data_IF_827615746634
#
_entry.id   IF_827615746634
#
_cell.length_a   1.000
_cell.length_b   1.000
_cell.length_c   1.000
_cell.angle_alpha   90.00
_cell.angle_beta   90.00
_cell.angle_gamma   90.00
#
_symmetry.space_group_name_H-M   'P 1'
#
loop_
_entity.id
_entity.type
_entity.pdbx_description
1 polymer ?
#
# COMPACT_ATOMS: atom_id res chain seq x y z
N UNK A 1 -15.41 76.75 -57.32
CA UNK A 1 -14.65 76.43 -56.18
C UNK A 1 -15.93 76.85 -55.18
N UNK A 2 -15.53 75.73 -54.50
CA UNK A 2 -16.53 75.49 -53.25
C UNK A 2 -16.11 76.06 -51.97
N UNK A 3 -16.13 77.06 -51.47
CA UNK A 3 -15.91 78.16 -50.16
C UNK A 3 -16.09 77.17 -49.03
N UNK A 4 -14.98 76.48 -48.59
CA UNK A 4 -14.81 75.80 -47.74
C UNK A 4 -16.05 75.89 -46.11
N UNK A 5 -16.50 74.77 -46.27
CA UNK A 5 -17.31 74.89 -44.64
C UNK A 5 -16.59 75.61 -43.37
N UNK A 6 -16.95 76.89 -43.06
CA UNK A 6 -16.47 77.17 -41.92
C UNK A 6 -16.69 75.23 -40.35
N UNK A 7 -16.35 75.55 -39.75
CA UNK A 7 -15.84 74.73 -38.77
C UNK A 7 -16.47 75.80 -37.30
N UNK A 8 -17.01 74.78 -36.67
CA UNK A 8 -18.14 74.89 -35.45
C UNK A 8 -17.01 75.16 -34.51
N UNK A 9 -16.61 76.66 -33.98
CA UNK A 9 -16.12 76.49 -32.91
C UNK A 9 -16.32 76.13 -31.80
N UNK A 10 -15.53 75.78 -30.55
CA UNK A 10 -15.45 75.71 -29.41
C UNK A 10 -14.85 76.31 -28.15
N UNK A 11 -15.89 76.65 -27.39
CA UNK A 11 -15.46 77.79 -26.25
C UNK A 11 -14.47 76.84 -25.46
N UNK A 12 -13.36 77.81 -25.06
CA UNK A 12 -12.00 76.65 -24.47
C UNK A 12 -12.81 76.37 -23.16
N UNK A 13 -14.09 76.63 -22.46
CA UNK A 13 -13.65 76.04 -21.76
C UNK A 13 -14.71 74.71 -21.54
N UNK A 14 -15.23 74.28 -22.57
CA UNK A 14 -16.15 73.06 -23.23
C UNK A 14 -14.48 71.70 -23.88
N UNK A 15 -13.66 72.57 -24.34
CA UNK A 15 -12.65 71.50 -24.64
C UNK A 15 -11.94 70.97 -23.53
N UNK A 16 -11.89 71.49 -21.95
CA UNK A 16 -11.73 70.31 -21.42
C UNK A 16 -12.80 69.61 -20.37
N UNK A 17 -13.26 68.37 -19.89
CA UNK A 17 -13.74 67.83 -18.81
C UNK A 17 -12.96 68.40 -16.97
N UNK A 18 -13.80 69.27 -16.94
CA UNK A 18 -14.00 70.10 -16.16
C UNK A 18 -14.52 69.44 -14.41
N UNK A 19 -14.40 69.04 -13.44
CA UNK A 19 -14.82 68.23 -12.24
C UNK A 19 -14.50 70.00 -11.09
N UNK A 20 -15.19 69.87 -10.46
CA UNK A 20 -15.46 71.16 -9.45
C UNK A 20 -15.16 70.13 -8.21
N UNK A 21 -13.76 70.70 -7.37
CA UNK A 21 -12.98 69.90 -7.04
C UNK A 21 -14.25 70.32 -5.32
N UNK A 22 -15.27 71.61 -5.27
CA UNK A 22 -15.54 70.99 -3.76
C UNK A 22 -17.14 70.31 -3.68
N UNK A 23 -16.64 69.86 -5.37
CA UNK A 23 -18.39 68.73 -5.09
C UNK A 23 -17.85 67.17 -4.66
N UNK A 24 -16.81 67.10 -4.56
CA UNK A 24 -16.46 65.97 -4.03
C UNK A 24 -16.72 65.89 -2.34
N UNK A 25 -16.90 66.74 -2.08
CA UNK A 25 -17.00 66.71 -0.64
C UNK A 25 -15.51 66.48 0.75
N UNK A 26 -14.57 66.23 0.10
CA UNK A 26 -13.20 65.85 1.03
C UNK A 26 -12.35 67.34 0.35
N UNK A 27 -11.52 67.11 1.30
CA UNK A 27 -10.37 68.51 1.93
C UNK A 27 -8.77 67.98 1.22
N UNK A 28 -8.78 66.35 1.48
CA UNK A 28 -7.54 65.94 1.27
C UNK A 28 -7.69 64.32 0.90
N UNK A 29 -7.00 63.58 -0.46
CA UNK A 29 -6.91 62.42 -0.61
C UNK A 29 -6.99 61.84 0.90
N UNK A 30 -6.31 62.11 1.86
CA UNK A 30 -5.84 61.38 3.23
C UNK A 30 -7.26 61.35 4.37
N UNK A 31 -8.37 62.30 3.86
CA UNK A 31 -9.44 62.01 4.42
C UNK A 31 -10.29 60.66 3.91
N UNK A 32 -9.97 60.00 2.53
CA UNK A 32 -10.81 59.06 2.08
C UNK A 32 -10.66 57.66 2.59
N UNK A 33 -11.93 57.04 3.33
CA UNK A 33 -11.58 55.55 3.56
C UNK A 33 -11.74 54.78 2.67
N UNK A 34 -10.69 54.40 1.96
CA UNK A 34 -10.50 53.43 0.98
C UNK A 34 -10.77 51.89 1.45
N UNK A 35 -11.22 51.62 3.03
CA UNK A 35 -11.33 50.41 3.61
C UNK A 35 -13.15 49.66 3.16
N UNK A 36 -13.73 50.85 2.93
CA UNK A 36 -15.26 50.80 2.83
C UNK A 36 -15.55 49.78 1.92
N UNK A 37 -14.78 50.07 0.55
CA UNK A 37 -15.23 49.45 -0.99
C UNK A 37 -13.49 48.91 -1.03
N UNK A 38 -13.63 47.38 -1.27
CA UNK A 38 -12.45 46.92 -1.79
C UNK A 38 -12.20 47.13 -3.15
N UNK A 39 -13.73 47.47 -3.86
CA UNK A 39 -13.83 47.44 -5.03
C UNK A 39 -14.73 48.48 -6.14
N UNK A 40 -14.45 49.32 -6.98
CA UNK A 40 -15.35 50.50 -6.96
C UNK A 40 -15.69 50.04 -8.95
N UNK A 41 -17.15 50.13 -8.88
CA UNK A 41 -17.85 50.05 -10.17
C UNK A 41 -17.59 48.55 -11.17
N UNK A 42 -17.53 47.83 -10.66
CA UNK A 42 -17.22 46.25 -10.90
C UNK A 42 -18.76 45.10 -10.52
N UNK A 43 -19.58 46.08 -10.46
CA UNK A 43 -20.84 45.06 -9.89
C UNK A 43 -21.13 44.01 -10.93
N UNK A 44 -21.14 43.89 -12.20
CA UNK A 44 -21.16 42.69 -12.68
C UNK A 44 -20.53 41.44 -12.96
N UNK A 45 -18.98 41.84 -13.15
CA UNK A 45 -18.41 40.56 -12.59
C UNK A 45 -18.44 40.20 -10.80
N UNK A 46 -18.49 40.92 -10.03
CA UNK A 46 -19.00 40.83 -8.54
C UNK A 46 -20.20 39.81 -8.67
N UNK A 47 -21.33 40.09 -9.26
CA UNK A 47 -22.50 38.90 -9.41
C UNK A 47 -22.24 37.91 -10.15
N UNK A 48 -21.74 37.70 -11.13
CA UNK A 48 -20.88 36.92 -11.99
C UNK A 48 -20.09 35.84 -11.11
N UNK A 49 -19.05 36.51 -10.38
CA UNK A 49 -18.07 35.38 -9.21
C UNK A 49 -19.20 34.93 -8.54
N UNK A 50 -19.85 35.96 -7.43
CA UNK A 50 -21.04 35.08 -6.68
C UNK A 50 -21.81 34.20 -7.02
N UNK A 51 -22.44 34.13 -8.37
CA UNK A 51 -23.07 33.02 -8.82
C UNK A 51 -22.12 31.84 -9.46
N UNK A 52 -21.05 32.24 -9.75
CA UNK A 52 -20.32 30.93 -10.10
C UNK A 52 -20.25 30.22 -8.92
N UNK A 53 -19.36 30.53 -8.00
CA UNK A 53 -18.96 30.14 -6.39
C UNK A 53 -20.15 29.71 -5.40
N UNK A 54 -21.44 29.73 -6.15
CA UNK A 54 -22.76 29.18 -5.44
C UNK A 54 -23.14 28.13 -6.28
N UNK A 55 -22.61 28.10 -7.27
CA UNK A 55 -22.99 26.39 -8.05
C UNK A 55 -22.79 25.44 -7.47
N UNK A 56 -23.55 24.24 -7.18
CA UNK A 56 -23.02 23.53 -6.31
C UNK A 56 -22.04 22.31 -7.47
N UNK A 57 -21.45 21.32 -7.05
CA UNK A 57 -20.71 20.10 -8.19
C UNK A 57 -19.32 20.62 -8.39
N UNK A 58 -18.72 19.59 -9.00
CA UNK A 58 -17.10 20.09 -9.88
C UNK A 58 -17.30 19.78 -11.00
N UNK A 59 -18.16 19.90 -12.08
CA UNK A 59 -18.58 19.97 -13.56
C UNK A 59 -18.26 21.47 -13.93
N UNK A 60 -18.23 22.46 -12.74
CA UNK A 60 -18.72 24.18 -14.08
C UNK A 60 -16.79 24.45 -13.09
N UNK A 61 -16.68 25.41 -14.36
CA UNK A 61 -15.29 26.10 -14.02
C UNK A 61 -15.57 27.55 -14.08
N UNK A 62 -14.94 28.71 -12.93
CA UNK A 62 -15.04 29.67 -12.94
C UNK A 62 -13.95 30.48 -14.31
N UNK A 63 -14.23 31.24 -15.46
CA UNK A 63 -13.29 31.99 -15.93
C UNK A 63 -13.27 33.46 -15.60
N UNK A 64 -12.34 33.99 -15.37
CA UNK A 64 -12.46 36.27 -15.14
C UNK A 64 -11.45 36.06 -16.50
N UNK A 65 -12.17 37.12 -17.02
CA UNK A 65 -11.33 37.84 -18.35
C UNK A 65 -11.82 39.54 -18.04
N UNK A 66 -10.68 40.29 -18.72
CA UNK A 66 -10.75 41.54 -18.75
C UNK A 66 -9.60 42.18 -19.17
N UNK A 67 -9.69 43.30 -19.46
CA UNK A 67 -8.23 44.32 -20.07
C UNK A 67 -7.09 44.39 -18.90
N UNK A 68 -6.00 44.43 -19.60
CA UNK A 68 -4.95 44.30 -18.45
C UNK A 68 -4.83 45.67 -17.15
N UNK A 69 -4.09 44.99 -16.36
CA UNK A 69 -4.30 45.78 -15.15
C UNK A 69 -5.35 46.42 -14.63
N UNK A 70 -6.91 45.71 -14.98
CA UNK A 70 -7.92 46.03 -14.15
C UNK A 70 -7.97 45.29 -12.79
N UNK A 71 -7.12 44.77 -12.37
CA UNK A 71 -6.82 43.71 -10.86
C UNK A 71 -7.59 42.51 -11.01
N UNK A 72 -7.71 41.62 -11.78
CA UNK A 72 -8.61 40.79 -12.18
C UNK A 72 -8.64 39.92 -10.64
N UNK A 73 -7.14 39.08 -10.57
CA UNK A 73 -6.89 38.41 -9.79
C UNK A 73 -7.06 38.80 -7.94
N UNK A 74 -7.31 40.33 -8.21
CA UNK A 74 -7.30 40.65 -7.06
C UNK A 74 -8.94 40.72 -6.15
N UNK A 75 -9.53 40.85 -7.68
CA UNK A 75 -11.03 40.65 -7.34
C UNK A 75 -11.36 39.42 -6.71
N UNK A 76 -11.28 38.28 -7.64
CA UNK A 76 -11.50 36.91 -7.52
C UNK A 76 -10.81 36.35 -6.55
N UNK A 77 -9.89 36.37 -5.66
CA UNK A 77 -9.32 36.42 -4.76
C UNK A 77 -10.22 37.14 -3.38
N UNK A 78 -10.56 37.97 -3.26
CA UNK A 78 -11.44 38.94 -1.89
C UNK A 78 -12.38 38.50 -2.29
N UNK A 79 -13.21 37.67 -3.44
CA UNK A 79 -14.54 37.06 -3.18
C UNK A 79 -14.51 35.62 -2.98
N UNK A 80 -13.62 34.92 -3.20
CA UNK A 80 -13.20 33.99 -3.08
C UNK A 80 -12.91 33.68 -1.22
N UNK A 81 -12.48 34.36 -0.78
CA UNK A 81 -12.06 34.62 0.48
C UNK A 81 -13.16 34.70 1.41
N UNK A 82 -14.00 35.38 1.03
CA UNK A 82 -14.99 36.19 1.68
C UNK A 82 -16.06 34.82 1.58
N UNK A 83 -16.29 33.66 0.63
CA UNK A 83 -16.96 33.08 0.39
C UNK A 83 -16.90 31.93 1.18
N UNK A 84 -15.29 31.31 0.92
CA UNK A 84 -14.36 30.46 2.04
C UNK A 84 -14.73 30.42 3.15
N UNK A 85 -14.67 31.92 4.33
CA UNK A 85 -14.46 31.73 5.26
C UNK A 85 -15.60 31.72 5.81
N UNK A 86 -17.18 31.40 5.18
CA UNK A 86 -18.62 30.51 5.75
C UNK A 86 -18.69 29.22 5.37
N UNK A 87 -17.49 28.81 4.68
CA UNK A 87 -17.72 27.56 3.92
C UNK A 87 -17.42 26.30 4.96
N UNK A 88 -18.03 25.27 5.09
CA UNK A 88 -16.91 23.98 5.98
C UNK A 88 -16.26 24.26 6.16
N UNK A 89 -15.11 23.92 6.60
CA UNK A 89 -13.87 23.87 6.75
C UNK A 89 -13.12 22.40 5.39
N UNK A 90 -12.18 22.53 4.72
CA UNK A 90 -12.01 21.51 3.54
C UNK A 90 -11.76 19.89 4.65
N UNK A 91 -11.95 18.74 4.06
CA UNK A 91 -11.46 17.38 4.67
C UNK A 91 -10.05 17.33 4.12
N UNK A 92 -9.51 16.71 4.60
CA UNK A 92 -7.99 16.62 4.72
C UNK A 92 -7.87 14.96 4.34
N UNK A 93 -7.43 14.95 3.07
CA UNK A 93 -7.10 14.43 1.78
C UNK A 93 -5.51 13.42 2.06
N UNK A 94 -5.38 11.94 2.70
CA UNK A 94 -4.57 11.57 2.34
C UNK A 94 -4.49 10.76 1.44
N UNK A 95 -2.85 10.22 1.00
CA UNK A 95 -2.79 9.12 0.01
C UNK A 95 -1.93 8.17 1.08
N UNK A 96 -2.62 6.70 1.00
CA UNK A 96 -2.32 5.40 1.01
C UNK A 96 -1.86 4.80 0.62
N UNK A 97 -1.02 3.81 0.93
CA UNK A 97 -0.03 2.65 0.38
C UNK A 97 -0.75 1.86 -0.60
N UNK A 98 -1.00 1.19 -1.38
CA UNK A 98 -2.18 0.10 -2.02
C UNK A 98 -0.88 -1.40 -2.29
N UNK A 99 -1.38 -1.98 -1.22
CA UNK A 99 -0.47 -3.39 -1.42
C UNK A 99 -0.52 -4.17 -2.15
N UNK A 100 -2.20 -4.25 -2.81
CA UNK A 100 -2.58 -4.65 -4.55
C UNK A 100 -1.72 -4.54 -5.96
N UNK A 101 -1.02 -3.23 -5.33
CA UNK A 101 -1.04 -2.44 -6.78
C UNK A 101 0.20 -0.77 -6.51
N UNK A 102 1.09 -1.16 -6.01
CA UNK A 102 1.80 -0.06 -5.25
C UNK A 102 2.33 1.18 -5.86
N UNK A 103 2.15 1.19 -7.73
CA UNK A 103 2.28 2.15 -8.37
C UNK A 103 0.78 2.90 -8.53
N UNK A 104 0.06 2.29 -7.84
CA UNK A 104 -1.55 3.68 -7.72
C UNK A 104 -1.88 3.62 -6.37
N UNK A 105 -1.51 4.62 -5.49
CA UNK A 105 -1.17 5.14 -4.01
C UNK A 105 -3.50 5.31 -4.33
N UNK A 106 -3.84 4.95 -3.28
CA UNK A 106 -5.21 5.13 -2.82
C UNK A 106 -5.33 6.63 -1.82
N UNK A 107 -6.54 7.40 -2.21
CA UNK A 107 -6.67 8.36 -1.40
C UNK A 107 -7.92 7.98 -0.43
N UNK A 108 -7.77 8.75 0.85
CA UNK A 108 -8.56 8.93 1.93
C UNK A 108 -9.38 10.31 1.82
N UNK A 109 -10.51 10.69 2.14
CA UNK A 109 -11.01 11.55 2.49
C UNK A 109 -11.16 11.70 3.81
N UNK A 110 -10.75 12.07 4.83
CA UNK A 110 -11.21 12.71 6.32
C UNK A 110 -11.60 13.88 6.51
N UNK A 111 -12.13 14.12 7.88
CA UNK A 111 -12.52 15.10 8.45
C UNK A 111 -11.20 16.20 9.11
N UNK A 112 -11.60 17.14 8.62
CA UNK A 112 -10.26 18.00 8.92
C UNK A 112 -10.00 17.82 10.19
N UNK A 113 -8.39 17.58 10.01
CA UNK A 113 -7.42 17.43 10.89
C UNK A 113 -7.44 15.81 11.48
N UNK A 114 -7.97 15.13 10.98
CA UNK A 114 -8.01 13.81 11.12
C UNK A 114 -6.78 13.23 10.50
N UNK A 115 -6.05 13.79 9.28
CA UNK A 115 -4.93 12.97 8.84
C UNK A 115 -3.60 12.92 9.63
N UNK A 116 -3.50 14.13 10.36
CA UNK A 116 -2.33 13.84 11.73
C UNK A 116 -2.55 12.96 12.21
N UNK A 117 -3.94 12.47 12.88
CA UNK A 117 -3.92 11.63 14.00
C UNK A 117 -3.88 10.33 13.06
N UNK A 118 -4.52 10.05 11.78
CA UNK A 118 -4.28 8.51 11.42
C UNK A 118 -2.80 8.71 11.20
N UNK A 119 -2.19 9.52 10.96
CA UNK A 119 -0.58 9.24 10.85
C UNK A 119 0.00 8.48 11.98
N UNK A 120 -0.30 9.51 13.04
CA UNK A 120 0.06 9.01 14.49
C UNK A 120 -0.19 7.83 15.15
N UNK A 121 -1.38 7.82 14.78
CA UNK A 121 -2.28 6.34 15.39
C UNK A 121 -1.51 4.88 14.68
N UNK A 122 -1.31 5.02 13.01
CA UNK A 122 -0.65 4.08 12.63
C UNK A 122 1.06 3.90 12.77
N UNK A 123 1.83 5.01 13.17
CA UNK A 123 3.16 5.32 14.03
C UNK A 123 3.10 4.05 14.91
N UNK A 124 2.04 4.76 15.87
CA UNK A 124 2.34 3.97 16.96
C UNK A 124 1.18 2.64 16.86
N UNK A 125 0.93 2.12 16.26
CA UNK A 125 0.41 0.81 16.01
C UNK A 125 1.21 0.15 15.24
N UNK A 126 1.93 0.31 14.57
CA UNK A 126 3.25 -0.47 13.91
C UNK A 126 4.42 -0.40 15.09
N UNK A 127 4.68 0.27 15.93
CA UNK A 127 5.66 -0.27 17.18
C UNK A 127 5.11 -1.12 18.14
N UNK A 128 3.53 -1.12 18.19
CA UNK A 128 2.99 -2.12 19.09
C UNK A 128 2.94 -3.41 18.31
N UNK A 129 2.50 -3.76 17.21
CA UNK A 129 2.97 -4.93 16.61
C UNK A 129 4.01 -5.56 16.55
N UNK A 130 5.42 -4.72 16.66
CA UNK A 130 6.33 -5.33 16.55
C UNK A 130 6.81 -5.93 18.12
N UNK A 131 6.22 -5.65 18.86
CA UNK A 131 6.51 -6.17 20.20
C UNK A 131 5.26 -7.19 20.31
N UNK A 132 4.39 -7.28 19.93
CA UNK A 132 3.31 -8.10 20.40
C UNK A 132 3.60 -9.25 19.51
N UNK A 133 3.59 -9.57 18.33
CA UNK A 133 3.89 -10.38 16.87
C UNK A 133 4.96 -11.22 18.08
N UNK A 134 5.97 -10.31 18.86
CA UNK A 134 7.66 -11.21 19.39
C UNK A 134 7.07 -12.08 20.79
N UNK A 135 6.01 -11.24 21.58
CA UNK A 135 5.86 -11.53 22.71
C UNK A 135 4.61 -12.76 22.26
N UNK A 136 3.94 -13.16 21.41
CA UNK A 136 2.81 -14.16 21.36
C UNK A 136 4.19 -15.17 20.31
N UNK A 137 4.78 -15.16 19.60
CA UNK A 137 5.89 -16.42 19.39
C UNK A 137 6.36 -16.61 20.62
N UNK A 138 6.73 -16.23 21.20
CA UNK A 138 7.94 -16.48 22.68
C UNK A 138 6.36 -16.91 23.74
N UNK A 139 5.03 -16.77 23.71
CA UNK A 139 4.12 -17.29 24.17
C UNK A 139 4.11 -18.86 25.01
N UNK A 140 3.77 -19.07 25.87
CA UNK A 140 4.02 -20.27 26.53
C UNK A 140 2.54 -21.39 26.01
N UNK A 141 1.82 -20.50 25.47
CA UNK A 141 0.84 -21.38 24.45
C UNK A 141 1.31 -21.60 23.17
N UNK A 142 1.51 -20.66 22.62
CA UNK A 142 2.31 -20.93 21.28
C UNK A 142 3.52 -22.12 20.91
N UNK A 143 4.70 -21.77 22.07
CA UNK A 143 5.54 -22.95 22.00
C UNK A 143 4.84 -24.21 22.37
N UNK A 144 4.08 -24.60 23.39
CA UNK A 144 3.60 -25.59 23.59
C UNK A 144 2.53 -26.64 22.55
N UNK A 145 2.09 -25.64 21.62
CA UNK A 145 1.38 -26.32 20.37
C UNK A 145 2.24 -26.85 18.80
N UNK A 146 3.08 -25.76 19.07
CA UNK A 146 4.56 -26.15 18.15
C UNK A 146 5.08 -27.11 18.77
N UNK A 147 5.56 -27.31 19.70
CA UNK A 147 6.14 -28.97 20.62
C UNK A 147 5.00 -30.33 20.08
N UNK A 148 3.94 -29.49 21.04
CA UNK A 148 2.57 -30.96 20.30
C UNK A 148 2.92 -31.27 18.85
N UNK A 149 2.84 -30.52 18.09
CA UNK A 149 2.85 -30.56 16.66
C UNK A 149 4.21 -31.21 16.14
N UNK A 150 4.97 -30.94 16.70
CA UNK A 150 6.59 -31.24 16.47
C UNK A 150 6.64 -32.55 16.87
N UNK A 151 6.33 -32.88 18.16
CA UNK A 151 6.15 -34.33 18.37
C UNK A 151 5.27 -34.90 17.97
N UNK A 152 4.35 -35.29 17.28
CA UNK A 152 2.99 -35.65 16.93
C UNK A 152 3.92 -36.36 15.44
N UNK A 153 4.76 -34.89 14.54
CA UNK A 153 5.73 -35.26 13.72
C UNK A 153 6.44 -36.48 13.56
N UNK A 154 7.40 -36.16 14.94
CA UNK A 154 8.33 -37.05 15.04
C UNK A 154 8.33 -38.19 15.71
N UNK A 155 6.39 -38.72 16.11
CA UNK A 155 6.39 -39.93 16.33
C UNK A 155 6.06 -40.55 15.45
N UNK A 156 4.77 -39.77 14.12
CA UNK A 156 4.35 -41.13 12.84
C UNK A 156 6.14 -40.91 11.82
N UNK A 157 6.88 -39.76 12.07
CA UNK A 157 8.54 -40.47 10.97
C UNK A 157 8.75 -41.71 12.02
N UNK A 158 8.99 -41.70 13.27
CA UNK A 158 9.82 -42.65 13.68
C UNK A 158 8.74 -44.18 14.00
N UNK A 159 7.55 -44.05 13.82
CA UNK A 159 6.82 -45.20 13.03
C UNK A 159 7.04 -45.85 11.39
N UNK A 160 7.12 -44.81 10.87
CA UNK A 160 7.03 -45.04 9.27
C UNK A 160 8.80 -46.12 9.20
N UNK A 161 10.33 -45.48 9.96
CA UNK A 161 11.13 -45.77 9.63
C UNK A 161 11.26 -47.58 10.43
N UNK A 162 10.16 -47.45 11.92
CA UNK A 162 10.40 -48.60 12.75
C UNK A 162 9.60 -49.91 11.86
N UNK A 163 8.26 -49.24 11.28
CA UNK A 163 7.94 -50.21 10.30
C UNK A 163 8.76 -51.00 9.17
N UNK A 164 9.51 -50.22 8.32
CA UNK A 164 10.12 -50.29 7.25
C UNK A 164 11.70 -51.29 7.71
N UNK A 165 12.27 -51.15 9.04
CA UNK A 165 13.27 -51.75 10.02
C UNK A 165 12.70 -53.26 9.94
N UNK A 166 11.38 -53.43 10.39
CA UNK A 166 10.90 -54.68 10.80
C UNK A 166 11.03 -55.65 9.26
N UNK A 167 10.55 -54.67 8.05
CA UNK A 167 10.11 -55.49 6.76
C UNK A 167 11.95 -55.69 6.15
N UNK A 168 12.75 -54.39 6.60
CA UNK A 168 14.24 -54.83 6.23
C UNK A 168 14.73 -56.05 6.78
N UNK A 169 14.81 -56.30 8.09
CA UNK A 169 14.92 -57.03 8.90
C UNK A 169 14.44 -58.75 8.72
N UNK A 170 13.18 -58.81 8.65
CA UNK A 170 12.57 -59.96 7.99
C UNK A 170 12.75 -60.36 6.68
N UNK A 171 13.55 -59.48 5.92
CA UNK A 171 14.07 -60.11 4.73
C UNK A 171 15.35 -60.14 4.64
N UNK A 172 16.30 -60.57 5.45
CA UNK A 172 17.58 -60.65 6.23
C UNK A 172 18.15 -59.52 5.38
N UNK A 173 17.76 -58.08 5.85
CA UNK A 173 18.66 -57.48 5.84
C UNK A 173 18.45 -56.07 6.48
N UNK A 174 19.53 -55.19 6.66
CA UNK A 174 19.58 -54.36 7.52
C UNK A 174 19.29 -52.75 7.32
N UNK A 175 19.16 -51.83 8.04
CA UNK A 175 18.28 -50.71 7.35
C UNK A 175 19.55 -49.49 7.93
N UNK A 176 20.43 -49.25 7.43
CA UNK A 176 21.52 -48.02 7.72
C UNK A 176 21.01 -46.87 7.57
N UNK A 177 21.01 -45.58 8.54
CA UNK A 177 20.71 -44.25 8.63
C UNK A 177 22.07 -43.78 8.79
N UNK A 178 22.03 -42.55 7.89
CA UNK A 178 23.50 -42.39 7.99
C UNK A 178 23.22 -40.47 7.11
N UNK A 179 24.14 -39.77 7.54
CA UNK A 179 24.09 -37.94 7.10
C UNK A 179 23.93 -38.04 5.58
N UNK A 180 24.29 -39.59 4.60
CA UNK A 180 24.23 -39.30 3.34
C UNK A 180 23.03 -39.72 2.87
N UNK A 181 22.06 -40.29 3.81
CA UNK A 181 20.76 -41.22 3.40
C UNK A 181 20.56 -42.09 3.99
N UNK A 182 19.45 -43.02 3.35
CA UNK A 182 18.86 -44.48 4.28
C UNK A 182 19.42 -45.06 2.57
N UNK A 183 20.35 -46.41 3.61
CA UNK A 183 20.79 -47.79 2.82
C UNK A 183 20.13 -49.03 3.06
N UNK A 184 19.83 -50.22 2.50
CA UNK A 184 19.20 -51.24 2.68
C UNK A 184 20.42 -52.02 2.43
N UNK A 185 21.08 -52.92 3.39
CA UNK A 185 22.12 -53.91 2.96
C UNK A 185 22.18 -55.08 3.37
N UNK A 186 22.34 -56.53 2.95
CA UNK A 186 22.10 -57.45 3.12
C UNK A 186 22.83 -58.15 4.24
N UNK A 187 22.20 -58.65 5.31
CA UNK A 187 22.66 -59.04 6.65
C UNK A 187 22.78 -60.24 7.15
N UNK A 188 23.38 -61.26 7.84
CA UNK A 188 23.86 -62.82 8.25
C UNK A 188 23.75 -61.96 9.61
N UNK A 189 22.64 -62.69 10.47
CA UNK A 189 22.70 -63.13 12.03
C UNK A 189 22.63 -61.36 12.38
N UNK A 190 22.08 -60.67 11.44
CA UNK A 190 21.66 -59.21 11.98
C UNK A 190 23.34 -58.39 11.52
N UNK A 191 23.93 -59.05 10.81
CA UNK A 191 25.31 -58.02 10.65
C UNK A 191 25.71 -57.68 9.03
N UNK A 192 25.91 -56.70 8.76
CA UNK A 192 25.69 -56.11 7.66
C UNK A 192 27.08 -56.89 6.73
N UNK A 193 26.56 -57.34 5.55
CA UNK A 193 27.80 -58.35 4.95
C UNK A 193 28.06 -57.02 4.08
N UNK A 194 29.47 -57.77 3.78
CA UNK A 194 30.44 -56.69 2.93
C UNK A 194 30.45 -57.51 1.51
N UNK A 195 30.74 -56.89 0.33
CA UNK A 195 30.79 -57.24 -1.19
C UNK A 195 31.42 -58.49 -1.57
N UNK A 196 32.69 -58.73 -0.69
CA UNK A 196 33.39 -59.96 -0.77
C UNK A 196 32.17 -61.30 -0.36
N UNK A 197 31.47 -61.19 1.02
CA UNK A 197 30.66 -62.02 1.66
C UNK A 197 29.38 -62.49 0.64
N UNK A 198 28.79 -61.34 0.12
CA UNK A 198 27.81 -61.46 -0.78
C UNK A 198 28.38 -62.07 -2.38
N UNK A 199 29.48 -61.74 -2.80
CA UNK A 199 30.06 -62.50 -4.14
C UNK A 199 30.66 -63.99 -3.69
N UNK A 200 30.53 -64.73 -2.52
CA UNK A 200 31.09 -65.92 -1.77
C UNK A 200 29.35 -66.50 -1.86
N UNK A 201 28.77 -65.99 -1.89
CA UNK A 201 27.19 -66.42 -1.79
C UNK A 201 27.21 -67.96 -2.81
N UNK A 202 26.41 -68.71 -3.03
CA UNK A 202 25.71 -69.89 -4.12
C UNK A 202 25.00 -68.64 -5.22
N UNK A 203 25.06 -69.05 -6.17
CA UNK A 203 24.12 -68.26 -7.57
C UNK A 203 22.55 -68.01 -6.58
N UNK A 204 21.98 -69.26 -6.65
CA UNK A 204 20.67 -69.02 -6.37
C UNK A 204 20.57 -68.18 -4.81
N UNK A 205 21.65 -68.09 -4.22
CA UNK A 205 21.09 -66.93 -3.20
C UNK A 205 21.23 -65.83 -3.30
N UNK A 206 22.33 -65.36 -4.23
CA UNK A 206 22.11 -64.04 -4.82
C UNK A 206 21.40 -63.38 -5.31
N UNK A 207 20.70 -64.24 -6.44
CA UNK A 207 19.57 -64.13 -7.18
C UNK A 207 18.68 -63.56 -5.99
N UNK A 208 18.18 -64.86 -5.36
CA UNK A 208 16.83 -64.53 -4.37
C UNK A 208 17.53 -62.76 -3.34
N UNK A 209 18.34 -62.53 -2.57
CA UNK A 209 18.90 -61.11 -2.14
C UNK A 209 18.39 -60.22 -3.17
N UNK A 210 18.64 -60.88 -4.25
CA UNK A 210 18.48 -59.55 -5.15
C UNK A 210 17.43 -59.07 -5.65
N UNK A 211 16.45 -60.38 -5.51
CA UNK A 211 14.22 -59.90 -5.47
C UNK A 211 14.25 -59.55 -4.25
N UNK A 212 14.48 -59.43 -3.34
CA UNK A 212 13.84 -59.04 -1.79
C UNK A 212 14.85 -57.91 -1.80
N UNK A 213 15.67 -57.65 -2.37
CA UNK A 213 16.78 -56.56 -2.14
C UNK A 213 15.64 -55.40 -3.06
N UNK A 214 15.09 -55.72 -4.28
CA UNK A 214 14.57 -54.69 -5.22
C UNK A 214 12.94 -54.28 -4.89
N UNK A 215 12.03 -55.16 -4.32
CA UNK A 215 11.17 -55.24 -3.07
C UNK A 215 11.13 -54.18 -1.82
N UNK A 216 12.14 -54.79 -0.93
CA UNK A 216 12.91 -53.76 -0.27
C UNK A 216 13.33 -52.34 -0.33
N UNK A 217 13.36 -52.10 -1.41
CA UNK A 217 14.12 -50.82 -2.25
C UNK A 217 12.59 -50.03 -2.50
N UNK A 218 11.84 -50.55 -3.13
CA UNK A 218 10.26 -49.97 -3.58
C UNK A 218 9.72 -49.55 -1.85
N UNK A 219 9.58 -50.13 -1.04
CA UNK A 219 9.07 -49.99 0.06
C UNK A 219 9.76 -48.91 1.07
N UNK A 220 11.07 -48.76 0.98
CA UNK A 220 11.84 -47.73 1.32
C UNK A 220 11.41 -46.22 0.83
N UNK A 221 11.25 -46.56 -0.69
CA UNK A 221 10.84 -45.17 -1.59
C UNK A 221 9.51 -44.68 -1.03
N UNK A 222 8.69 -45.57 -0.73
CA UNK A 222 7.14 -45.30 -0.05
C UNK A 222 7.30 -44.80 1.26
N UNK A 223 8.04 -45.12 2.02
CA UNK A 223 8.78 -44.60 3.69
C UNK A 223 9.44 -43.08 3.45
N UNK A 224 10.08 -42.90 2.61
CA UNK A 224 11.09 -41.75 2.46
C UNK A 224 9.70 -40.82 1.90
N UNK A 225 9.00 -41.18 1.14
CA UNK A 225 8.08 -40.22 0.43
C UNK A 225 6.72 -39.77 1.81
N UNK A 226 6.61 -40.82 2.49
CA UNK A 226 5.92 -40.61 3.77
C UNK A 226 5.74 -40.07 4.21
N UNK A 227 7.85 -39.87 4.87
CA UNK A 227 8.38 -39.01 5.69
C UNK A 227 8.35 -37.35 5.17
N UNK A 228 8.52 -37.19 3.79
CA UNK A 228 8.99 -36.00 3.21
C UNK A 228 7.48 -35.36 2.80
N UNK A 229 6.47 -36.03 2.94
CA UNK A 229 5.17 -35.29 3.09
C UNK A 229 4.97 -35.38 4.53
N UNK A 230 5.39 -35.48 5.32
CA UNK A 230 5.09 -35.14 6.84
C UNK A 230 5.92 -34.15 6.79
N UNK A 231 7.15 -34.17 6.84
CA UNK A 231 7.94 -32.75 6.70
C UNK A 231 7.57 -31.69 5.78
N UNK A 232 6.43 -31.47 5.12
CA UNK A 232 5.85 -30.69 4.19
C UNK A 232 4.65 -29.80 4.79
N UNK A 233 4.14 -31.05 5.97
CA UNK A 233 3.08 -30.49 6.78
C UNK A 233 3.24 -29.77 7.90
N UNK A 234 4.70 -29.63 8.27
CA UNK A 234 4.75 -28.81 9.53
C UNK A 234 5.84 -27.51 8.81
#
# INVERSE_FOLDING_TARGET
MDMGKKSKEVAANKLRGWCDPDSLGVQSAKDINLKKQLLVAQDKAVKGIAFGLKMPGNDYNLYVAGPDRTGLTFIAKTYIEKVAKKAPPPSDWCYVYNFQEPDTPRFLELRRGMGLKLKEDIAGFLEEIKTEIHDVFESEGYNKEKEAITKATTTKRNELISQLEKKVNLGGFVLNISQTGMMIIPSKDGKPMDDKAIAALPEEERKRLQEVSQDLQKEMKEALRGIRNLDREL
#
